data_IF_136339627239
#
_entry.id   IF_136339627239
#
_cell.length_a   1.000
_cell.length_b   1.000
_cell.length_c   1.000
_cell.angle_alpha   90.00
_cell.angle_beta   90.00
_cell.angle_gamma   90.00
#
_symmetry.space_group_name_H-M   'P 1'
#
loop_
_entity.id
_entity.type
_entity.pdbx_description
1 polymer ?
#
# COMPACT_ATOMS: atom_id res chain seq x y z
N UNK A 1 25.31 1.37 -24.15
CA UNK A 1 24.41 2.18 -22.75
C UNK A 1 23.26 2.24 -22.67
N UNK A 2 21.96 2.45 -23.22
CA UNK A 2 20.71 2.04 -23.24
C UNK A 2 20.43 1.05 -22.27
N UNK A 3 20.80 -0.44 -22.36
CA UNK A 3 20.11 -1.95 -21.55
C UNK A 3 20.71 -1.41 -20.27
N UNK A 4 22.08 -0.39 -19.84
CA UNK A 4 22.55 -0.40 -18.38
C UNK A 4 21.90 0.72 -17.81
N UNK A 5 21.37 1.83 -18.77
CA UNK A 5 20.62 2.83 -18.38
C UNK A 5 18.77 2.41 -17.89
N UNK A 6 18.53 1.28 -18.75
CA UNK A 6 17.11 1.01 -18.52
C UNK A 6 17.23 0.26 -17.52
N UNK A 7 17.98 -0.76 -16.98
CA UNK A 7 17.98 -1.77 -15.77
C UNK A 7 18.39 -1.10 -14.44
N UNK A 8 19.07 -0.08 -14.43
CA UNK A 8 19.14 1.22 -13.14
C UNK A 8 17.49 1.52 -12.67
N UNK A 9 17.27 2.11 -14.27
CA UNK A 9 16.10 2.77 -14.08
C UNK A 9 14.65 1.66 -13.42
N UNK A 10 14.37 0.37 -14.05
CA UNK A 10 13.81 -0.57 -13.58
C UNK A 10 14.20 -1.23 -11.86
N UNK A 11 15.47 -1.06 -11.57
CA UNK A 11 15.96 -1.49 -10.69
C UNK A 11 15.30 -0.10 -9.32
N UNK A 12 15.68 0.99 -9.30
CA UNK A 12 15.21 1.84 -8.76
C UNK A 12 14.00 1.97 -8.96
N UNK A 13 12.61 1.78 -9.71
CA UNK A 13 11.31 1.36 -9.54
C UNK A 13 10.86 0.62 -9.01
N UNK A 14 11.52 -0.71 -9.00
CA UNK A 14 11.43 -2.09 -8.50
C UNK A 14 11.69 -1.15 -6.61
N UNK A 15 12.50 -0.78 -6.23
CA UNK A 15 13.11 -0.49 -4.61
C UNK A 15 12.26 0.38 -4.40
N UNK A 16 11.55 1.64 -5.29
CA UNK A 16 10.44 1.86 -4.91
C UNK A 16 9.08 1.41 -4.49
N UNK A 17 8.73 0.83 -5.60
CA UNK A 17 7.24 -0.25 -5.41
C UNK A 17 7.74 -1.14 -4.10
N UNK A 18 8.69 -1.73 -3.97
CA UNK A 18 8.77 -2.63 -2.95
C UNK A 18 8.70 -2.02 -1.73
N UNK A 19 9.61 -0.70 -1.16
CA UNK A 19 9.32 -0.10 -0.43
C UNK A 19 8.07 0.21 -0.16
N UNK A 20 7.18 0.72 -1.08
CA UNK A 20 5.77 1.46 -0.68
C UNK A 20 4.75 0.06 -0.72
N UNK A 21 5.19 -0.88 -1.29
CA UNK A 21 3.87 -2.04 -0.51
C UNK A 21 4.62 -2.95 0.63
N UNK A 22 5.71 -3.00 1.08
CA UNK A 22 6.13 -2.98 2.45
C UNK A 22 5.13 -2.69 3.37
N UNK A 23 5.19 -0.98 3.29
CA UNK A 23 4.73 -0.07 4.35
C UNK A 23 3.08 -0.02 4.14
N UNK A 24 2.53 -0.39 2.45
CA UNK A 24 1.00 -0.47 2.48
C UNK A 24 0.69 -1.99 3.14
N UNK A 25 1.34 -2.93 3.04
CA UNK A 25 0.73 -4.61 3.50
C UNK A 25 1.14 -4.08 4.97
N UNK A 26 2.21 -3.53 5.59
CA UNK A 26 2.35 -2.94 7.22
C UNK A 26 1.38 -2.41 7.34
N UNK A 27 0.73 -1.34 6.89
CA UNK A 27 -0.35 -0.65 7.23
C UNK A 27 -1.99 -1.17 7.16
N UNK A 28 -1.75 -2.67 6.43
CA UNK A 28 -2.89 -3.29 6.11
C UNK A 28 -3.57 -4.42 7.04
N UNK A 29 -1.98 -4.96 7.57
CA UNK A 29 -1.90 -6.31 8.44
C UNK A 29 -0.97 -6.36 9.07
N UNK A 30 -1.70 -5.91 10.54
CA UNK A 30 -0.71 -6.15 11.33
C UNK A 30 0.11 -7.22 12.15
N UNK A 31 -0.30 -8.19 11.41
CA UNK A 31 0.66 -9.53 11.95
C UNK A 31 1.35 -10.46 11.13
N UNK A 32 0.69 -9.62 9.82
CA UNK A 32 1.96 -10.52 8.06
C UNK A 32 2.65 -9.90 7.63
N UNK A 33 3.67 -8.53 8.65
CA UNK A 33 4.66 -8.05 8.17
C UNK A 33 6.10 -8.96 7.55
N UNK A 34 5.98 -9.84 8.53
CA UNK A 34 7.09 -11.15 7.96
C UNK A 34 6.66 -11.78 6.20
N UNK A 35 5.15 -11.79 6.45
CA UNK A 35 4.51 -12.41 4.53
C UNK A 35 5.04 -11.30 3.44
N UNK A 36 4.60 -10.25 4.12
CA UNK A 36 5.03 -8.71 3.03
C UNK A 36 6.64 -9.43 2.63
N UNK A 37 7.17 -9.16 3.41
CA UNK A 37 8.66 -9.35 3.48
C UNK A 37 9.08 -10.32 2.49
N UNK A 38 8.25 -11.28 2.56
CA UNK A 38 8.39 -12.47 1.95
C UNK A 38 8.11 -12.23 0.23
N UNK A 39 6.76 -12.05 0.41
CA UNK A 39 6.44 -11.58 -1.04
C UNK A 39 7.14 -10.34 -1.69
N UNK A 40 7.56 -9.17 -0.91
CA UNK A 40 8.64 -8.63 -1.39
C UNK A 40 9.79 -8.99 -2.55
N UNK A 41 10.32 -9.55 -1.84
CA UNK A 41 11.90 -10.81 -2.03
C UNK A 41 11.32 -11.85 -3.08
N UNK A 42 10.52 -12.54 -3.32
CA UNK A 42 10.01 -13.15 -4.17
C UNK A 42 9.63 -12.44 -5.34
N UNK A 43 8.69 -11.69 -5.58
CA UNK A 43 8.76 -10.69 -6.59
C UNK A 43 9.36 -10.01 -6.96
N UNK A 44 10.47 -9.31 -6.11
CA UNK A 44 11.72 -8.69 -6.88
C UNK A 44 12.70 -10.05 -7.38
N UNK A 45 12.51 -11.00 -7.39
CA UNK A 45 13.86 -11.88 -7.75
C UNK A 45 13.45 -12.66 -9.02
N UNK A 46 11.61 -12.77 -9.33
CA UNK A 46 10.76 -13.03 -10.36
C UNK A 46 11.12 -11.95 -11.55
N UNK A 47 11.07 -10.45 -11.34
CA UNK A 47 11.12 -9.57 -11.58
C UNK A 47 12.80 -9.21 -12.33
N UNK A 48 13.88 -9.96 -11.42
CA UNK A 48 15.33 -9.67 -11.74
C UNK A 48 15.42 -10.73 -13.24
N UNK A 49 14.60 -11.89 -12.43
CA UNK A 49 15.25 -12.86 -13.72
C UNK A 49 14.40 -12.59 -14.87
N UNK A 50 13.79 -11.84 -15.15
CA UNK A 50 12.41 -11.41 -16.03
C UNK A 50 13.55 -10.56 -17.17
N UNK A 51 13.76 -9.24 -16.50
CA UNK A 51 14.72 -8.55 -16.71
C UNK A 51 15.98 -8.54 -17.10
N UNK A 52 17.00 -10.06 -16.65
CA UNK A 52 17.89 -10.39 -17.42
C UNK A 52 18.05 -11.40 -18.12
N UNK A 53 16.93 -11.93 -18.78
CA UNK A 53 16.73 -12.35 -20.21
C UNK A 53 15.80 -11.38 -20.83
N UNK A 54 14.92 -10.49 -20.20
CA UNK A 54 15.01 -9.53 -21.55
C UNK A 54 13.87 -8.19 -20.63
N UNK A 55 14.51 -7.05 -20.94
CA UNK A 55 14.07 -5.41 -20.54
C UNK A 55 12.52 -5.70 -20.30
N UNK A 56 11.95 -5.60 -21.62
CA UNK A 56 10.91 -5.67 -21.83
C UNK A 56 9.92 -6.41 -21.03
N UNK A 57 10.24 -7.48 -21.19
CA UNK A 57 9.27 -8.55 -20.26
C UNK A 57 9.31 -8.04 -18.74
N UNK A 58 10.75 -7.77 -18.17
CA UNK A 58 11.03 -7.23 -17.11
C UNK A 58 10.02 -6.30 -16.60
N UNK A 59 9.95 -4.82 -17.37
CA UNK A 59 9.21 -3.92 -17.56
C UNK A 59 7.72 -3.86 -17.79
N UNK A 60 7.04 -5.10 -18.54
CA UNK A 60 6.04 -5.81 -18.86
C UNK A 60 5.76 -6.46 -17.00
N UNK A 61 6.31 -7.15 -16.76
CA UNK A 61 6.26 -7.95 -15.53
C UNK A 61 5.92 -7.02 -14.25
N UNK A 62 6.92 -5.69 -13.91
CA UNK A 62 6.87 -4.69 -13.29
C UNK A 62 5.42 -3.89 -13.34
N UNK A 63 5.21 -3.31 -14.45
CA UNK A 63 3.72 -2.49 -14.57
C UNK A 63 2.90 -3.46 -14.21
N UNK A 64 2.35 -4.44 -14.55
CA UNK A 64 1.33 -5.50 -13.98
C UNK A 64 1.28 -6.14 -12.45
N UNK A 65 2.47 -6.17 -11.81
CA UNK A 65 2.48 -5.90 -10.70
C UNK A 65 2.09 -4.90 -9.95
N UNK A 66 2.58 -3.76 -10.00
CA UNK A 66 2.24 -2.23 -10.03
C UNK A 66 0.80 -1.83 -10.33
N UNK A 67 -0.17 -2.34 -11.66
CA UNK A 67 -1.52 -2.28 -11.85
C UNK A 67 -1.99 -2.95 -10.47
N UNK A 68 -2.00 -3.87 -10.53
CA UNK A 68 -2.54 -5.35 -9.91
C UNK A 68 -2.55 -4.45 -8.13
N UNK A 69 -1.05 -3.92 -7.57
CA UNK A 69 -1.43 -3.65 -6.23
C UNK A 69 -2.10 -2.76 -6.11
N UNK A 70 -1.75 -1.07 -7.20
CA UNK A 70 -2.93 -0.17 -7.29
C UNK A 70 -4.01 -0.34 -6.87
N UNK A 71 -4.45 -1.39 -7.98
CA UNK A 71 -6.20 -1.61 -7.75
C UNK A 71 -6.50 -1.96 -6.69
N UNK A 72 -5.33 -3.18 -6.68
CA UNK A 72 -5.65 -3.45 -4.73
C UNK A 72 -5.90 -2.74 -4.07
N UNK A 73 -4.89 -1.42 -3.45
CA UNK A 73 -5.05 -0.68 -2.50
C UNK A 73 -6.04 0.19 -2.87
N UNK A 74 -6.75 0.80 -4.06
CA UNK A 74 -7.54 1.66 -4.36
C UNK A 74 -9.16 0.62 -3.94
N UNK A 75 -9.26 -0.47 -3.47
CA UNK A 75 -10.48 -0.89 -3.36
C UNK A 75 -10.31 -1.12 -1.73
N UNK A 76 -10.01 -0.93 -1.34
CA UNK A 76 -9.68 -1.17 0.34
C UNK A 76 -10.98 -0.13 0.39
N UNK A 77 -11.86 -0.35 0.90
CA UNK A 77 -12.56 0.29 1.80
C UNK A 77 -12.70 0.40 3.16
N UNK A 78 -12.88 1.98 3.67
CA UNK A 78 -12.67 2.73 5.23
C UNK A 78 -12.67 1.58 6.16
N UNK A 79 -12.40 1.13 7.03
CA UNK A 79 -12.85 0.69 8.63
C UNK A 79 -12.93 1.35 9.39
N UNK A 80 -14.07 1.43 10.48
CA UNK A 80 -13.90 1.86 11.47
C UNK A 80 -13.54 1.44 12.81
N UNK A 81 -13.49 -0.09 12.52
CA UNK A 81 -13.38 -1.12 13.46
C UNK A 81 -12.03 -1.38 13.86
N UNK A 82 -11.09 -0.28 13.83
CA UNK A 82 -9.74 -0.64 13.35
C UNK A 82 -9.06 -0.63 14.66
N UNK A 83 -8.04 -0.97 15.23
CA UNK A 83 -6.82 -0.56 16.59
C UNK A 83 -6.29 0.89 15.97
N UNK A 84 -7.36 1.84 15.95
CA UNK A 84 -6.83 3.37 15.87
C UNK A 84 -6.01 3.91 16.99
N UNK A 85 -5.23 4.78 16.98
CA UNK A 85 -4.31 5.39 17.62
C UNK A 85 -5.67 5.97 18.63
N UNK A 86 -5.05 6.15 20.19
CA UNK A 86 -6.04 6.45 21.20
C UNK A 86 -6.41 7.77 21.33
N UNK A 87 -5.91 8.59 20.19
CA UNK A 87 -6.43 10.14 19.58
C UNK A 87 -7.35 9.81 19.11
N UNK A 88 -7.29 9.27 18.34
CA UNK A 88 -8.67 9.02 16.95
C UNK A 88 -9.40 7.70 17.11
N UNK A 89 -9.19 7.36 18.09
CA UNK A 89 -9.83 5.75 17.67
C UNK A 89 -11.71 6.18 18.28
N UNK A 90 -11.77 7.38 18.94
CA UNK A 90 -13.63 7.88 19.03
C UNK A 90 -13.64 8.28 17.59
N UNK A 91 -14.79 7.88 17.11
CA UNK A 91 -15.35 8.54 16.02
C UNK A 91 -16.14 9.33 16.09
N UNK A 92 -16.54 10.87 15.21
CA UNK A 92 -17.97 11.47 15.38
C UNK A 92 -18.82 10.70 15.20
N UNK A 93 -20.14 11.20 16.45
CA UNK A 93 -21.36 10.25 16.43
C UNK A 93 -22.27 11.69 16.44
N UNK A 94 -23.67 11.12 15.96
CA UNK A 94 -24.80 11.78 15.93
C UNK A 94 -25.83 10.84 16.73
N UNK A 95 -26.50 11.50 17.55
CA UNK A 95 -27.90 10.77 18.23
C UNK A 95 -28.87 12.16 17.94
N UNK A 96 -29.67 11.78 16.80
CA UNK A 96 -31.08 11.98 16.62
C UNK A 96 -32.38 12.21 17.02
N UNK A 97 -32.19 13.03 18.13
CA UNK A 97 -33.73 13.54 18.81
C UNK A 97 -34.71 14.64 17.81
N UNK A 98 -35.75 14.40 17.88
CA UNK A 98 -37.44 14.84 17.20
C UNK A 98 -36.35 16.12 16.34
N UNK A 99 -36.51 17.20 17.11
CA UNK A 99 -36.08 18.30 16.86
C UNK A 99 -34.18 18.84 17.00
N UNK A 100 -33.59 17.99 17.58
CA UNK A 100 -32.51 18.18 17.97
C UNK A 100 -31.47 17.01 17.67
N UNK A 101 -30.05 17.22 16.92
CA UNK A 101 -28.99 16.80 16.61
C UNK A 101 -27.82 17.20 17.86
N UNK A 102 -27.80 15.84 18.74
CA UNK A 102 -26.13 16.01 19.74
C UNK A 102 -25.34 15.25 19.23
N UNK A 103 -24.40 15.86 18.27
CA UNK A 103 -23.08 15.32 18.25
C UNK A 103 -21.79 15.28 19.28
N UNK A 104 -21.64 14.01 19.27
CA UNK A 104 -20.38 13.71 20.41
C UNK A 104 -19.32 13.50 20.05
N UNK A 105 -17.95 13.56 20.28
CA UNK A 105 -16.45 13.36 20.28
C UNK A 105 -15.76 14.35 18.81
N UNK A 106 -16.62 15.64 18.79
CA UNK A 106 -16.07 16.50 18.47
C UNK A 106 -14.48 16.97 18.60
N UNK A 107 -13.86 16.67 17.65
CA UNK A 107 -12.25 17.08 17.88
C UNK A 107 -12.34 19.14 17.75
N UNK A 108 -12.09 19.23 18.88
CA UNK A 108 -11.51 20.54 19.34
C UNK A 108 -9.89 20.59 19.11
N UNK A 109 -9.39 22.07 17.97
CA UNK A 109 -8.67 22.23 17.03
C UNK A 109 -7.67 23.65 17.38
N UNK A 110 -7.93 24.11 18.90
CA UNK A 110 -7.51 25.66 19.38
C UNK A 110 -6.27 25.04 19.39
#
# INVERSE_FOLDING_TARGET
MRRKFEAVLLGFALTLFLAWSLAAFWFQFERFAMLACLGAVVVAGILGVLASRNMRRGWLAFITCLGATMLWWSGITPRQDLIWAPDVARGVTAEFQSDTVIVHNIRDFV
#
